data_IF_824712191065
#
_entry.id   IF_824712191065
#
_cell.length_a   1.000
_cell.length_b   1.000
_cell.length_c   1.000
_cell.angle_alpha   90.00
_cell.angle_beta   90.00
_cell.angle_gamma   90.00
#
_symmetry.space_group_name_H-M   'P 1'
#
loop_
_entity.id
_entity.type
_entity.pdbx_description
1 polymer ?
#
# COMPACT_ATOMS: atom_id res chain seq x y z
N UNK A 1 -4.23 -12.85 1.26
CA UNK A 1 -4.80 -11.36 1.61
C UNK A 1 -4.10 -10.35 1.49
N UNK A 2 -3.51 -9.29 1.35
CA UNK A 2 -2.46 -8.78 1.13
C UNK A 2 -3.16 -8.24 2.84
N UNK A 3 -2.02 -7.71 3.73
CA UNK A 3 -2.57 -6.42 4.86
C UNK A 3 -2.88 -5.08 4.48
N UNK A 4 -3.45 -4.52 5.29
CA UNK A 4 -3.85 -3.05 4.74
C UNK A 4 -3.41 -2.26 6.31
N UNK A 5 -2.92 -1.39 6.31
CA UNK A 5 -2.06 -0.35 7.57
C UNK A 5 -2.88 1.07 6.96
N UNK A 6 -3.44 1.69 7.96
CA UNK A 6 -3.68 2.99 7.80
C UNK A 6 -2.62 4.19 9.45
N UNK A 7 -2.58 5.20 8.64
CA UNK A 7 -1.97 6.09 9.25
C UNK A 7 -3.04 7.30 8.84
N UNK A 8 -3.55 8.11 10.00
CA UNK A 8 -4.74 9.41 9.90
C UNK A 8 -5.33 8.84 9.12
N UNK A 9 -5.93 9.59 7.90
CA UNK A 9 -6.90 9.21 6.81
C UNK A 9 -6.25 8.48 5.72
N UNK A 10 -5.12 7.87 5.74
CA UNK A 10 -4.43 7.42 4.67
C UNK A 10 -4.40 6.04 5.06
N UNK A 11 -4.80 5.68 4.49
CA UNK A 11 -4.32 3.35 4.03
C UNK A 11 -3.42 3.45 3.47
N UNK A 12 -2.31 2.23 3.37
CA UNK A 12 -1.90 1.90 2.50
C UNK A 12 -1.75 0.53 2.58
N UNK A 13 -1.30 -0.18 1.35
CA UNK A 13 -0.95 -1.85 1.16
C UNK A 13 -0.47 -2.20 0.03
N UNK A 14 -0.13 -3.46 -0.06
CA UNK A 14 0.77 -4.02 -1.50
C UNK A 14 -0.29 -4.36 -2.30
N UNK A 15 -0.25 -4.70 -3.71
CA UNK A 15 -0.89 -4.64 -4.73
C UNK A 15 -0.77 -6.49 -4.87
N UNK A 16 -1.27 -7.17 -4.98
CA UNK A 16 -0.88 -8.98 -4.56
C UNK A 16 -0.11 -9.10 -6.05
N UNK A 17 1.21 -9.69 -6.01
CA UNK A 17 1.38 -10.36 -7.06
C UNK A 17 1.14 -11.43 -7.43
N UNK A 18 1.05 -12.17 -9.00
CA UNK A 18 0.57 -13.25 -9.57
C UNK A 18 1.36 -14.67 -8.27
N UNK A 19 2.27 -14.05 -8.08
CA UNK A 19 3.59 -15.28 -7.17
C UNK A 19 2.59 -14.97 -5.44
N UNK A 20 2.63 -15.94 -4.86
CA UNK A 20 2.04 -15.84 -3.82
C UNK A 20 3.33 -14.96 -2.83
N UNK A 21 3.08 -14.24 -1.77
CA UNK A 21 4.35 -13.37 -1.06
C UNK A 21 4.77 -12.29 -1.66
N UNK A 22 4.39 -12.04 -3.03
CA UNK A 22 5.26 -10.90 -4.13
C UNK A 22 4.00 -9.60 -3.95
N UNK A 23 4.09 -8.54 -4.07
CA UNK A 23 3.73 -7.36 -4.43
C UNK A 23 4.02 -7.19 -5.99
N UNK A 24 3.26 -6.69 -6.48
CA UNK A 24 3.63 -5.93 -7.69
C UNK A 24 3.90 -4.09 -7.76
N UNK A 25 3.00 -3.74 -6.74
CA UNK A 25 2.87 -2.20 -6.13
C UNK A 25 2.59 -1.83 -4.82
N UNK A 26 3.02 -0.95 -4.53
CA UNK A 26 1.99 -0.39 -2.99
C UNK A 26 1.43 0.66 -3.17
N UNK A 27 -0.03 0.68 -2.81
CA UNK A 27 -0.64 1.87 -3.00
C UNK A 27 -0.77 2.54 -1.83
N UNK A 28 -1.00 3.87 -1.88
CA UNK A 28 -1.88 5.03 -1.15
C UNK A 28 -2.83 5.14 -1.40
N UNK A 29 -3.66 5.06 -0.20
CA UNK A 29 -5.56 5.06 -0.62
C UNK A 29 -6.02 6.15 0.45
N UNK A 30 -6.95 6.77 0.23
CA UNK A 30 -7.12 8.20 0.87
C UNK A 30 -8.99 8.19 -0.01
N UNK A 31 -9.37 9.22 0.84
CA UNK A 31 -10.76 9.64 0.53
C UNK A 31 -10.55 11.20 0.20
N UNK A 32 -10.94 11.15 -1.51
CA UNK A 32 -10.98 12.90 -1.83
C UNK A 32 -12.84 12.95 -1.91
N UNK A 33 -13.35 13.91 -1.32
CA UNK A 33 -15.05 13.39 -1.17
C UNK A 33 -15.57 12.85 -0.70
N UNK A 34 -16.54 12.39 -1.91
CA UNK A 34 -17.44 10.88 -1.80
C UNK A 34 -16.67 9.82 -2.86
N UNK A 35 -14.99 10.10 -2.99
CA UNK A 35 -14.37 8.44 -3.87
C UNK A 35 -13.74 8.48 -3.31
N UNK A 36 -12.57 6.97 -2.94
CA UNK A 36 -11.79 6.72 -2.39
C UNK A 36 -10.37 6.70 -3.76
N UNK A 37 -9.73 7.40 -3.51
CA UNK A 37 -8.39 7.72 -4.44
C UNK A 37 -7.31 6.74 -4.25
N UNK A 38 -6.85 5.77 -5.34
CA UNK A 38 -5.36 5.14 -5.15
C UNK A 38 -4.23 5.98 -5.93
N UNK A 39 -3.09 5.65 -5.02
CA UNK A 39 -1.80 6.10 -5.96
C UNK A 39 -0.71 5.58 -5.34
N UNK A 40 -0.19 4.96 -6.77
CA UNK A 40 1.03 4.15 -6.12
C UNK A 40 2.07 5.43 -5.58
N UNK A 41 2.87 4.18 -4.31
CA UNK A 41 3.17 4.48 -3.53
C UNK A 41 4.96 5.54 -3.73
N UNK A 42 5.71 4.88 -4.87
CA UNK A 42 6.08 5.80 -6.00
C UNK A 42 5.85 6.93 -6.25
N UNK A 43 4.77 7.23 -6.69
CA UNK A 43 4.36 8.38 -7.56
C UNK A 43 3.84 9.56 -6.25
N UNK A 44 3.50 8.74 -5.04
CA UNK A 44 2.45 9.60 -4.05
C UNK A 44 3.58 11.03 -3.32
N UNK A 45 2.97 11.52 -3.72
CA UNK A 45 3.49 12.75 -2.79
C UNK A 45 2.71 13.80 -2.05
N UNK A 46 3.58 14.13 -0.61
CA UNK A 46 2.67 14.48 0.49
C UNK A 46 3.84 16.03 1.22
N UNK A 47 2.59 16.88 1.79
CA UNK A 47 3.92 17.83 2.52
C UNK A 47 4.18 17.46 4.04
N UNK A 48 3.44 16.15 4.50
CA UNK A 48 2.97 15.71 5.61
C UNK A 48 4.88 14.76 5.95
N UNK A 49 5.53 15.40 7.01
CA UNK A 49 6.41 14.29 7.43
C UNK A 49 6.56 13.13 7.14
N UNK A 50 5.57 12.91 8.49
CA UNK A 50 5.65 11.18 8.56
C UNK A 50 5.00 10.41 7.43
N UNK A 51 3.82 10.91 6.50
CA UNK A 51 3.66 10.47 5.25
C UNK A 51 4.89 10.34 3.91
N UNK A 52 5.60 11.19 4.05
CA UNK A 52 6.72 11.24 3.30
C UNK A 52 7.44 9.79 4.02
N UNK A 53 8.01 10.02 5.49
CA UNK A 53 8.64 8.95 5.82
C UNK A 53 7.74 7.63 5.45
N UNK A 54 6.86 7.49 5.84
CA UNK A 54 5.97 6.19 5.25
C UNK A 54 6.26 5.61 3.91
N UNK A 55 5.97 6.66 3.03
CA UNK A 55 6.75 6.46 1.84
C UNK A 55 7.99 5.82 1.26
N UNK A 56 8.65 6.57 1.89
CA UNK A 56 9.85 6.58 1.81
C UNK A 56 10.43 4.71 1.71
N UNK A 57 9.97 4.32 2.96
CA UNK A 57 9.85 2.46 3.39
C UNK A 57 9.29 2.24 2.91
N UNK A 58 8.14 2.30 2.29
CA UNK A 58 7.29 1.06 1.28
C UNK A 58 6.91 1.15 -0.21
N UNK A 59 7.91 2.57 -0.78
CA UNK A 59 7.40 2.66 -2.79
C UNK A 59 7.93 1.44 -3.11
N UNK A 60 8.94 0.52 -2.72
CA UNK A 60 9.53 -0.61 -3.51
C UNK A 60 9.63 -1.96 -3.03
N UNK A 61 8.78 -2.10 -1.76
CA UNK A 61 8.28 -3.12 -0.98
C UNK A 61 8.03 -4.33 -2.46
N UNK A 62 8.63 -5.34 -2.58
CA UNK A 62 8.42 -6.28 -3.08
C UNK A 62 7.65 -7.50 -2.49
N UNK A 63 7.98 -7.77 -1.34
CA UNK A 63 7.22 -8.60 -0.41
C UNK A 63 6.34 -8.18 0.57
N UNK A 64 5.53 -9.05 0.66
CA UNK A 64 4.12 -8.72 2.07
C UNK A 64 5.25 -8.25 3.34
N UNK A 65 6.15 -8.75 3.67
CA UNK A 65 7.08 -8.97 4.48
C UNK A 65 7.77 -7.88 4.70
N UNK A 66 8.24 -7.06 3.43
CA UNK A 66 9.29 -5.70 3.51
C UNK A 66 8.09 -4.63 4.00
N UNK A 67 6.74 -4.60 3.70
CA UNK A 67 5.57 -3.40 4.52
C UNK A 67 5.70 -3.95 5.82
N UNK A 68 5.59 -5.13 6.07
CA UNK A 68 5.17 -5.42 7.40
C UNK A 68 7.01 -5.03 8.47
N UNK A 69 8.19 -5.35 7.59
CA UNK A 69 9.39 -4.70 8.49
C UNK A 69 9.17 -2.94 8.51
N UNK A 70 8.93 -2.41 7.54
CA UNK A 70 8.52 -0.75 7.80
C UNK A 70 7.61 -0.55 8.09
N UNK A 71 6.89 -1.37 8.74
CA UNK A 71 5.63 -0.83 9.86
C UNK A 71 6.49 -0.64 10.64
N UNK A 72 6.89 -1.63 11.35
CA UNK A 72 7.70 -2.04 12.64
C UNK A 72 8.30 -1.16 13.47
N UNK A 73 9.13 -0.91 11.96
CA UNK A 73 10.48 0.24 11.93
C UNK A 73 9.74 1.24 12.48
N UNK A 74 8.44 2.19 11.74
CA UNK A 74 7.72 3.60 11.46
C UNK A 74 7.58 3.19 13.12
N UNK A 75 6.86 2.54 12.88
CA UNK A 75 6.53 2.03 15.06
C UNK A 75 7.11 2.50 16.01
N UNK A 76 8.46 2.16 16.08
CA UNK A 76 9.55 2.33 16.76
C UNK A 76 9.94 3.54 16.70
N UNK A 77 10.11 4.24 15.32
CA UNK A 77 9.91 5.87 15.45
C UNK A 77 9.25 6.44 15.88
N UNK A 78 7.94 6.08 16.39
CA UNK A 78 7.07 7.00 16.83
C UNK A 78 5.73 7.13 15.96
N UNK A 79 6.00 6.61 14.94
CA UNK A 79 4.38 6.50 13.80
C UNK A 79 3.42 5.81 14.59
N UNK A 80 2.47 6.42 14.32
CA UNK A 80 1.18 5.72 14.79
C UNK A 80 0.49 4.90 13.38
N UNK A 81 0.62 3.33 13.62
CA UNK A 81 0.26 3.01 12.21
C UNK A 81 -0.38 1.53 12.59
N UNK A 82 -1.82 1.59 12.52
CA UNK A 82 -2.92 0.83 12.56
C UNK A 82 -2.98 -0.48 11.01
N UNK A 83 -2.88 -1.89 11.53
CA UNK A 83 -3.20 -3.09 10.59
C UNK A 83 -5.26 -2.93 10.44
N UNK A 84 -5.60 -3.06 9.69
CA UNK A 84 -7.01 -2.69 9.45
C UNK A 84 -7.42 -3.58 8.55
N UNK A 85 -8.41 -4.48 9.31
CA UNK A 85 -8.85 -6.14 8.78
C UNK A 85 -9.68 -5.47 8.03
N UNK A 86 -10.87 -4.53 8.29
CA UNK A 86 -12.05 -4.25 7.28
C UNK A 86 -11.70 -2.99 6.37
N UNK A 87 -11.67 -2.50 5.64
CA UNK A 87 -10.97 -1.64 4.69
C UNK A 87 -12.42 -0.99 4.70
N UNK A 88 -12.51 0.40 4.55
CA UNK A 88 -14.24 0.81 4.69
C UNK A 88 -13.91 1.11 2.81
N UNK A 89 -13.33 0.40 2.17
CA UNK A 89 -13.16 0.50 0.48
C UNK A 89 -12.77 -1.01 0.31
N UNK A 90 -13.31 -0.64 -1.73
CA UNK A 90 -13.40 -2.27 -2.11
C UNK A 90 -12.13 -2.52 -2.32
N UNK A 91 -11.21 -3.76 -1.50
CA UNK A 91 -10.36 -4.69 -1.45
C UNK A 91 -9.64 -5.12 -2.92
N UNK A 92 -10.78 -5.46 -3.44
CA UNK A 92 -10.51 -5.79 -4.98
C UNK A 92 -9.58 -4.98 -6.09
N UNK A 93 -9.09 -3.53 -5.54
CA UNK A 93 -7.87 -2.47 -5.80
C UNK A 93 -6.80 -3.10 -5.55
N UNK A 94 -6.60 -3.90 -4.74
CA UNK A 94 -5.12 -4.94 -3.72
C UNK A 94 -5.15 -5.80 -4.62
N UNK A 95 -6.09 -6.15 -5.74
CA UNK A 95 -5.86 -7.64 -6.43
C UNK A 95 -5.26 -7.29 -7.56
N UNK A 96 -4.00 -8.00 -7.75
CA UNK A 96 -3.59 -7.40 -8.62
C UNK A 96 -3.87 -7.78 -10.21
N UNK A 97 -3.33 -6.82 -11.09
CA UNK A 97 -4.07 -6.88 -12.32
C UNK A 97 -3.49 -8.18 -13.07
N UNK A 98 -3.99 -9.26 -13.10
CA UNK A 98 -3.31 -10.53 -14.19
C UNK A 98 -3.13 -9.78 -15.27
N UNK A 99 -1.57 -9.52 -15.83
CA UNK A 99 -1.70 -9.51 -17.06
C UNK A 99 -1.73 -10.52 -18.34
N UNK A 100 -2.89 -10.04 -18.53
CA UNK A 100 -3.10 -11.38 -19.86
C UNK A 100 -1.84 -10.95 -20.80
N UNK A 101 -0.85 -11.63 -20.58
CA UNK A 101 0.14 -11.55 -21.45
C UNK A 101 -0.87 -11.67 -23.18
N UNK A 102 -0.83 -10.82 -23.97
CA UNK A 102 -1.64 -11.14 -24.69
C UNK A 102 -0.20 -11.28 -25.76
N UNK A 103 -0.58 -12.63 -26.17
CA UNK A 103 0.55 -13.57 -26.76
C UNK A 103 1.41 -12.36 -27.68
N UNK A 104 2.65 -13.26 -28.08
CA UNK A 104 3.37 -12.83 -28.80
C UNK A 104 2.92 -13.11 -29.90
N UNK A 105 2.74 -12.06 -30.98
CA UNK A 105 2.79 -12.59 -32.39
C UNK A 105 4.42 -11.97 -33.27
#
# INVERSE_FOLDING_TARGET
MVKVYKYNDYYFAGVSHVIPGYLQDVLFIYKNGNTWVTVSAERFNSQNGSLIQIKERIKYATHEDDIDKAVNELRRMGISIEEVRNPPFNTKLLEGKKKIQAEFD
#
